data_IF_766404465274
#
_entry.id   IF_766404465274
#
_cell.length_a   1.000
_cell.length_b   1.000
_cell.length_c   1.000
_cell.angle_alpha   90.00
_cell.angle_beta   90.00
_cell.angle_gamma   90.00
#
_symmetry.space_group_name_H-M   'P 1'
#
loop_
_entity.id
_entity.type
_entity.pdbx_description
1 polymer ?
#
# COMPACT_ATOMS: atom_id res chain seq x y z
N UNK A 1 -7.77 10.90 -6.65
CA UNK A 1 -7.50 9.86 -5.68
C UNK A 1 -7.61 8.43 -6.39
N UNK A 2 -7.09 7.41 -7.21
CA UNK A 2 -8.00 6.80 -7.55
C UNK A 2 -7.77 5.25 -7.02
N UNK A 3 -8.64 4.57 -7.55
CA UNK A 3 -8.68 3.06 -6.69
C UNK A 3 -7.68 2.53 -7.25
N UNK A 4 -6.58 2.80 -7.71
CA UNK A 4 -5.01 2.22 -8.05
C UNK A 4 -3.96 2.33 -6.89
N UNK A 5 -4.12 3.97 -5.87
CA UNK A 5 -3.69 3.98 -4.48
C UNK A 5 -3.17 2.53 -3.82
N UNK A 6 -1.92 2.06 -3.99
CA UNK A 6 -1.97 0.95 -3.65
C UNK A 6 -2.42 1.43 -1.78
N UNK A 7 -2.55 0.21 -0.83
CA UNK A 7 -2.28 0.15 0.55
C UNK A 7 -1.25 1.12 0.79
N UNK A 8 0.29 0.54 0.54
CA UNK A 8 1.32 1.47 1.34
C UNK A 8 1.39 2.78 0.84
N UNK A 9 1.23 3.02 -0.65
CA UNK A 9 0.83 4.71 -0.64
C UNK A 9 -0.38 5.53 -0.22
N UNK A 10 -1.46 5.13 -0.09
CA UNK A 10 -2.74 5.38 0.82
C UNK A 10 -2.23 5.52 2.79
N UNK A 11 -1.61 4.73 2.61
CA UNK A 11 -1.06 4.58 4.11
C UNK A 11 0.10 4.98 4.89
N UNK A 12 1.00 5.61 3.48
CA UNK A 12 2.18 5.87 3.53
C UNK A 12 3.26 4.49 4.17
N UNK A 13 3.02 3.55 3.75
CA UNK A 13 4.06 2.53 4.19
C UNK A 13 5.24 2.01 3.77
N UNK A 14 5.23 2.87 1.95
CA UNK A 14 6.11 3.03 1.28
C UNK A 14 6.19 4.71 0.71
N UNK A 15 7.04 4.98 -0.40
CA UNK A 15 6.79 5.70 -1.27
C UNK A 15 6.78 5.20 -2.95
N UNK A 16 6.20 5.57 -3.75
CA UNK A 16 5.65 5.16 -5.34
C UNK A 16 7.43 4.89 -6.08
N UNK A 17 8.12 5.93 -5.68
CA UNK A 17 9.62 5.98 -6.52
C UNK A 17 10.40 6.52 -5.70
N UNK A 18 11.29 6.54 -5.30
CA UNK A 18 12.87 7.18 -5.01
C UNK A 18 14.23 6.97 -5.66
N UNK A 19 15.00 7.56 -5.45
CA UNK A 19 16.37 7.42 -6.45
C UNK A 19 17.12 6.18 -5.62
N UNK A 20 17.51 5.75 -6.71
CA UNK A 20 18.58 4.26 -6.20
C UNK A 20 18.71 3.39 -7.33
N UNK A 21 19.00 2.15 -6.69
CA UNK A 21 19.49 1.15 -7.74
C UNK A 21 18.54 -0.46 -7.42
N UNK A 22 17.93 -0.82 -8.29
CA UNK A 22 17.08 -1.95 -8.40
C UNK A 22 17.91 -3.07 -9.57
N UNK A 23 17.53 -4.49 -9.00
CA UNK A 23 17.86 -5.50 -9.73
C UNK A 23 16.78 -6.10 -9.30
N UNK A 24 16.66 -6.82 -10.96
CA UNK A 24 15.45 -8.20 -10.63
C UNK A 24 16.09 -9.31 -10.99
N UNK A 25 16.00 -10.34 -10.80
CA UNK A 25 16.82 -11.55 -10.88
C UNK A 25 15.67 -12.62 -10.99
N UNK A 26 15.35 -13.45 -12.10
CA UNK A 26 14.11 -14.37 -12.28
C UNK A 26 15.21 -15.17 -12.43
N UNK A 27 14.35 -16.04 -10.75
CA UNK A 27 15.07 -17.46 -10.06
C UNK A 27 15.18 -18.91 -10.78
N UNK A 28 13.63 -18.72 -11.49
CA UNK A 28 13.09 -19.44 -12.29
C UNK A 28 11.55 -18.78 -13.36
N UNK A 29 10.79 -19.92 -13.69
CA UNK A 29 10.13 -19.50 -14.33
C UNK A 29 8.90 -18.83 -13.32
N UNK A 30 8.81 -19.19 -12.21
CA UNK A 30 7.68 -18.51 -11.36
C UNK A 30 8.62 -17.75 -10.01
N UNK A 31 9.55 -17.92 -9.92
CA UNK A 31 9.83 -17.11 -8.59
C UNK A 31 10.90 -15.78 -9.10
N UNK A 32 10.27 -14.90 -8.94
CA UNK A 32 11.41 -13.82 -9.38
C UNK A 32 11.61 -12.88 -8.18
N UNK A 33 13.11 -12.48 -7.43
CA UNK A 33 13.61 -11.87 -6.94
C UNK A 33 13.66 -10.31 -6.81
N UNK A 34 13.51 -9.02 -6.57
CA UNK A 34 14.30 -7.96 -7.01
C UNK A 34 14.83 -7.42 -5.45
N UNK A 35 16.12 -7.04 -5.80
CA UNK A 35 16.72 -6.75 -4.13
C UNK A 35 17.02 -4.99 -4.92
N UNK A 36 17.12 -4.10 -4.25
CA UNK A 36 17.28 -2.51 -4.35
C UNK A 36 18.08 -1.68 -2.69
N UNK A 37 18.77 -0.83 -3.49
CA UNK A 37 19.25 0.50 -2.72
C UNK A 37 18.89 1.20 -2.82
N UNK A 38 18.17 2.30 -2.08
CA UNK A 38 17.43 3.79 -2.63
C UNK A 38 17.65 4.88 -1.47
N UNK A 39 17.95 5.91 -1.76
CA UNK A 39 18.28 6.65 -0.84
C UNK A 39 17.74 6.77 0.52
N UNK A 40 16.28 6.66 0.10
CA UNK A 40 14.53 6.35 1.57
C UNK A 40 13.87 8.19 1.59
N UNK A 41 14.65 8.87 0.85
CA UNK A 41 13.89 10.44 1.10
C UNK A 41 12.42 9.87 0.30
N UNK A 42 12.52 9.65 -0.64
CA UNK A 42 11.57 8.91 -1.75
C UNK A 42 11.34 10.95 -2.89
N UNK A 43 11.47 10.49 -4.21
CA UNK A 43 10.86 11.31 -5.28
C UNK A 43 10.66 12.83 -5.06
N UNK A 44 9.81 13.57 -3.63
CA UNK A 44 9.36 14.36 -3.86
C UNK A 44 9.85 15.16 -2.63
N UNK A 45 11.41 14.85 -2.35
CA UNK A 45 12.62 15.28 -0.87
C UNK A 45 13.30 15.36 -1.52
N UNK A 46 14.45 16.28 -1.49
CA UNK A 46 15.49 16.69 -1.68
C UNK A 46 16.30 15.46 -1.00
N UNK A 47 17.46 14.80 -1.66
CA UNK A 47 18.19 13.91 -1.63
C UNK A 47 19.53 14.55 -0.44
N UNK A 48 19.43 13.51 0.71
CA UNK A 48 20.43 14.57 1.85
C UNK A 48 21.92 13.46 1.70
N UNK A 49 22.75 14.03 2.52
CA UNK A 49 23.97 13.78 2.38
C UNK A 49 24.25 12.61 3.66
N UNK A 50 23.52 12.34 4.36
CA UNK A 50 23.39 11.77 5.48
C UNK A 50 23.86 10.26 5.61
N UNK A 51 24.08 9.79 4.06
CA UNK A 51 24.60 8.29 4.01
C UNK A 51 23.43 7.01 4.16
N UNK A 52 22.83 7.56 4.94
CA UNK A 52 21.41 6.67 5.15
C UNK A 52 21.13 5.70 4.04
N UNK A 53 20.94 4.61 3.86
CA UNK A 53 20.08 4.18 2.57
C UNK A 53 19.23 3.52 3.09
N UNK A 54 18.15 3.02 2.16
CA UNK A 54 17.33 2.18 2.61
C UNK A 54 17.27 0.68 1.09
N UNK A 55 17.56 0.12 2.05
CA UNK A 55 18.03 -1.34 1.33
C UNK A 55 16.89 -2.70 1.30
N UNK A 56 16.25 -2.90 0.37
CA UNK A 56 15.48 -4.59 0.71
C UNK A 56 15.74 -5.20 -0.52
N UNK A 57 14.63 -6.59 -0.29
CA UNK A 57 14.39 -7.74 -0.74
C UNK A 57 13.06 -7.73 -1.00
N UNK A 58 12.37 -8.36 -2.41
CA UNK A 58 11.21 -9.18 -2.34
C UNK A 58 11.04 -10.06 -3.30
N UNK A 59 10.64 -11.34 -2.92
CA UNK A 59 9.99 -12.43 -3.77
C UNK A 59 8.80 -12.27 -3.97
N UNK A 60 8.46 -12.40 -5.62
CA UNK A 60 7.23 -12.68 -6.36
C UNK A 60 6.79 -14.18 -6.69
N UNK A 61 5.95 -14.91 -6.54
CA UNK A 61 5.89 -16.13 -7.11
C UNK A 61 4.50 -16.34 -7.62
N UNK A 62 4.62 -16.96 -9.08
CA UNK A 62 3.59 -17.30 -9.59
C UNK A 62 3.11 -18.39 -9.24
N UNK A 63 1.88 -18.43 -8.15
CA UNK A 63 1.27 -19.94 -8.47
C UNK A 63 -0.01 -20.60 -8.87
N UNK A 64 0.11 -21.70 -9.44
CA UNK A 64 -0.95 -22.25 -9.92
C UNK A 64 -2.14 -21.54 -9.89
N UNK A 65 -3.01 -21.73 -11.19
CA UNK A 65 -4.43 -21.47 -11.61
C UNK A 65 -4.73 -20.06 -11.13
N UNK A 66 -3.74 -19.35 -11.56
CA UNK A 66 -3.59 -17.92 -11.30
C UNK A 66 -3.57 -17.08 -9.93
N UNK A 67 -3.42 -17.82 -8.98
CA UNK A 67 -2.67 -17.09 -7.35
C UNK A 67 -1.06 -16.48 -7.97
N UNK A 68 -1.03 -15.69 -7.25
CA UNK A 68 0.50 -14.93 -7.02
C UNK A 68 0.41 -14.18 -6.00
N UNK A 69 1.68 -14.70 -5.17
CA UNK A 69 2.23 -13.60 -4.05
C UNK A 69 3.61 -13.28 -3.88
N UNK A 70 3.22 -12.15 -3.14
CA UNK A 70 4.80 -11.30 -2.82
C UNK A 70 4.71 -11.23 -1.25
N UNK A 71 6.05 -11.63 -1.39
CA UNK A 71 7.01 -11.27 0.29
C UNK A 71 8.40 -9.32 0.03
N UNK A 72 8.07 -9.05 0.86
CA UNK A 72 8.93 -7.73 0.57
C UNK A 72 9.57 -7.54 2.12
N UNK A 73 10.86 -7.24 2.43
CA UNK A 73 11.28 -6.71 3.21
C UNK A 73 11.99 -5.22 2.73
N UNK A 74 12.46 -4.39 3.72
CA UNK A 74 13.24 -3.26 3.57
C UNK A 74 13.86 -2.72 4.83
N UNK A 75 14.93 -2.08 5.02
CA UNK A 75 15.37 -1.51 6.22
C UNK A 75 15.78 -0.08 5.69
N UNK A 76 15.66 0.94 6.15
CA UNK A 76 16.52 2.18 6.19
C UNK A 76 16.97 2.51 7.40
N UNK A 77 18.68 2.65 7.71
CA UNK A 77 19.29 2.65 8.40
C UNK A 77 19.02 4.27 8.78
N UNK A 78 19.11 4.69 10.37
CA UNK A 78 18.92 6.12 11.11
C UNK A 78 20.39 6.36 11.69
N UNK A 79 20.42 7.60 11.76
CA UNK A 79 21.76 7.92 12.46
C UNK A 79 20.76 8.53 14.27
N UNK A 80 21.14 7.98 15.02
CA UNK A 80 21.12 8.54 16.68
C UNK A 80 19.69 7.44 16.73
N UNK A 81 18.69 6.58 16.17
CA UNK A 81 17.95 5.67 15.96
C UNK A 81 17.95 4.61 15.67
N UNK A 82 16.79 3.82 16.03
CA UNK A 82 16.67 2.52 15.31
C UNK A 82 16.31 2.32 13.75
N UNK A 83 16.59 1.96 13.02
CA UNK A 83 16.11 1.70 11.85
C UNK A 83 14.67 1.26 11.85
N UNK A 84 14.33 2.05 10.40
CA UNK A 84 12.83 1.81 9.93
C UNK A 84 13.05 0.48 9.51
N UNK A 85 11.76 -0.72 9.68
CA UNK A 85 12.21 -1.52 8.98
C UNK A 85 10.38 -1.78 8.62
N UNK A 86 10.46 -1.96 7.23
CA UNK A 86 8.89 -2.40 6.63
C UNK A 86 8.96 -3.76 6.13
N UNK A 87 8.07 -4.63 6.69
CA UNK A 87 7.45 -6.16 6.01
C UNK A 87 6.05 -5.79 5.09
N UNK A 88 6.01 -6.59 3.90
CA UNK A 88 4.54 -6.75 3.64
C UNK A 88 4.46 -8.31 2.68
N UNK A 89 3.05 -8.73 2.73
CA UNK A 89 2.59 -9.60 2.27
C UNK A 89 1.62 -9.38 1.51
N UNK A 90 1.80 -10.42 0.43
CA UNK A 90 0.49 -9.99 -0.57
C UNK A 90 -0.17 -10.97 -1.21
N UNK A 91 -0.87 -11.85 -1.57
CA UNK A 91 -1.79 -12.63 -1.93
C UNK A 91 -2.86 -12.18 -3.09
N UNK A 92 -2.43 -12.51 -4.09
CA UNK A 92 -3.77 -11.86 -5.39
C UNK A 92 -4.01 -13.73 -6.12
N UNK A 93 -5.36 -13.44 -6.45
CA UNK A 93 -6.33 -14.26 -7.60
C UNK A 93 -6.63 -13.49 -8.63
N UNK A 94 -6.08 -14.32 -9.57
CA UNK A 94 -6.77 -13.40 -10.88
C UNK A 94 -7.62 -14.82 -11.72
N UNK A 95 -8.44 -14.31 -12.31
CA UNK A 95 -9.30 -15.19 -13.19
C UNK A 95 -9.65 -14.20 -14.27
N UNK A 96 -10.41 -14.52 -15.54
CA UNK A 96 -10.96 -13.71 -16.49
C UNK A 96 -12.22 -13.22 -16.13
N UNK A 97 -13.01 -13.91 -15.57
CA UNK A 97 -14.32 -12.72 -14.84
C UNK A 97 -13.98 -11.54 -13.36
N UNK A 98 -12.38 -11.67 -12.96
CA UNK A 98 -12.32 -10.51 -11.91
C UNK A 98 -10.79 -11.32 -11.14
N UNK A 99 -11.02 -10.53 -10.07
CA UNK A 99 -9.48 -10.70 -9.63
C UNK A 99 -9.74 -10.11 -7.58
N UNK A 100 -8.83 -10.82 -6.97
CA UNK A 100 -9.19 -10.86 -5.56
C UNK A 100 -7.82 -10.50 -5.16
N UNK A 101 -7.43 -9.54 -4.19
CA UNK A 101 -6.45 -9.77 -3.37
C UNK A 101 -6.36 -9.25 -2.03
N UNK A 102 -5.39 -9.84 -1.26
CA UNK A 102 -5.29 -9.65 0.42
C UNK A 102 -3.67 -9.13 0.08
N UNK A 103 -3.40 -8.23 1.00
CA UNK A 103 -2.04 -7.41 1.30
C UNK A 103 -2.32 -7.05 2.87
N UNK A 104 -1.28 -7.65 3.47
CA UNK A 104 -1.14 -7.12 4.99
C UNK A 104 0.47 -6.42 5.04
N UNK A 105 0.67 -5.18 5.88
CA UNK A 105 1.91 -4.38 5.69
C UNK A 105 2.34 -3.89 7.55
N UNK A 106 3.59 -3.82 7.71
CA UNK A 106 3.63 -3.44 9.00
C UNK A 106 4.93 -2.83 8.91
N UNK A 107 5.22 -1.64 9.35
CA UNK A 107 6.42 -0.61 9.44
C UNK A 107 6.78 -0.56 11.17
N UNK A 108 7.83 -0.42 11.04
CA UNK A 108 8.46 -0.57 12.76
C UNK A 108 9.37 0.65 12.79
N UNK A 109 9.22 1.95 14.06
CA UNK A 109 10.10 2.70 14.13
C UNK A 109 10.01 3.65 13.54
N UNK A 110 8.78 4.39 12.88
CA UNK A 110 8.48 5.35 11.66
C UNK A 110 7.12 5.42 11.74
N UNK A 111 6.83 6.57 12.10
CA UNK A 111 5.43 7.56 12.18
C UNK A 111 5.03 7.34 10.67
N UNK A 112 6.23 7.72 9.57
CA UNK A 112 6.27 7.46 8.31
C UNK A 112 7.17 6.97 7.61
N UNK A 113 7.22 6.88 6.31
CA UNK A 113 8.46 5.67 6.22
C UNK A 113 9.69 6.08 6.18
N UNK A 114 9.70 7.60 6.31
CA UNK A 114 11.26 8.44 5.65
C UNK A 114 11.69 8.96 7.24
N UNK A 115 11.18 9.22 8.08
CA UNK A 115 12.00 9.02 9.51
C UNK A 115 11.65 8.01 10.46
N UNK A 116 13.11 8.05 10.94
CA UNK A 116 12.95 7.07 12.48
C UNK A 116 12.40 7.77 13.75
N UNK A 117 11.85 6.78 14.25
CA UNK A 117 10.86 7.50 15.75
C UNK A 117 10.68 6.12 16.50
N UNK A 118 11.96 5.93 16.92
CA UNK A 118 11.94 4.80 17.91
C UNK A 118 10.37 4.30 18.82
N UNK A 119 10.16 2.82 18.84
CA UNK A 119 8.69 2.10 19.65
C UNK A 119 7.90 3.02 18.22
N UNK A 120 7.68 3.60 17.69
CA UNK A 120 6.60 4.02 16.58
C UNK A 120 6.11 2.59 15.43
N UNK A 121 5.01 2.22 15.91
CA UNK A 121 5.21 0.99 14.50
C UNK A 121 3.68 0.96 14.22
N UNK A 122 3.15 0.70 12.89
CA UNK A 122 2.32 0.61 12.89
C UNK A 122 1.87 -0.94 11.94
N UNK A 123 0.87 -1.03 11.38
CA UNK A 123 0.38 -2.55 10.62
C UNK A 123 -0.93 -2.20 10.13
N UNK A 124 -1.26 -2.85 9.31
CA UNK A 124 -2.14 -2.95 8.10
C UNK A 124 -3.08 -4.04 7.12
N UNK A 125 -3.88 -3.77 6.89
CA UNK A 125 -4.52 -4.94 5.92
C UNK A 125 -5.31 -4.16 5.09
N UNK A 126 -5.28 -4.78 3.51
CA UNK A 126 -6.31 -4.64 2.99
C UNK A 126 -7.08 -6.15 1.86
N UNK A 127 -8.35 -5.83 1.84
CA UNK A 127 -8.74 -7.13 1.18
C UNK A 127 -9.96 -6.25 0.30
N UNK A 128 -9.31 -6.70 -1.09
CA UNK A 128 -10.32 -6.13 -2.28
C UNK A 128 -10.49 -7.13 -3.62
N UNK A 129 -11.59 -6.88 -3.96
CA UNK A 129 -11.77 -7.52 -5.32
C UNK A 129 -12.40 -6.78 -6.64
N UNK A 130 -12.48 -7.28 -7.32
CA UNK A 130 -13.53 -6.40 -8.76
C UNK A 130 -14.01 -8.13 -9.37
N UNK A 131 -14.64 -7.56 -10.30
CA UNK A 131 -16.22 -8.48 -10.63
C UNK A 131 -15.98 -7.80 -12.58
N UNK A 132 -15.95 -8.42 -13.34
CA UNK A 132 -16.04 -7.77 -14.97
C UNK A 132 -17.14 -8.14 -14.68
N UNK A 133 -18.66 -6.78 -15.40
CA UNK A 133 -19.89 -7.49 -16.07
C UNK A 133 -20.10 -7.58 -17.37
N UNK A 134 -21.23 -7.83 -17.90
CA UNK A 134 -21.41 -7.24 -19.53
C UNK A 134 -21.29 -6.05 -19.64
N UNK A 135 -21.12 -5.32 -20.76
CA UNK A 135 -21.21 -3.88 -21.43
C UNK A 135 -19.61 -3.39 -21.30
N UNK A 136 -19.07 -3.75 -20.87
CA UNK A 136 -17.18 -2.78 -20.50
C UNK A 136 -17.66 -2.08 -18.62
N UNK A 137 -18.64 -2.93 -17.84
CA UNK A 137 -18.37 -2.53 -16.78
C UNK A 137 -17.33 -3.22 -15.83
N UNK A 138 -17.20 -2.98 -14.76
CA UNK A 138 -16.47 -3.65 -13.56
C UNK A 138 -16.60 -3.14 -12.23
N UNK A 139 -17.42 -4.45 -11.58
CA UNK A 139 -17.47 -3.46 -9.75
C UNK A 139 -16.92 -3.96 -9.61
N UNK A 140 -16.02 -2.99 -8.33
CA UNK A 140 -14.92 -3.65 -7.33
C UNK A 140 -15.69 -2.82 -5.78
N UNK A 141 -14.76 -3.92 -5.01
CA UNK A 141 -14.96 -3.41 -3.31
C UNK A 141 -13.58 -3.30 -2.81
N UNK A 142 -13.06 -2.63 -1.89
CA UNK A 142 -11.99 -2.99 -0.80
C UNK A 142 -12.47 -2.68 0.43
N UNK A 143 -11.73 -3.41 1.27
CA UNK A 143 -12.05 -2.99 2.86
C UNK A 143 -10.41 -2.71 3.09
N UNK A 144 -10.29 -1.86 4.16
CA UNK A 144 -9.06 -1.53 4.52
C UNK A 144 -8.81 -1.32 6.17
N UNK A 145 -7.70 -1.70 7.00
CA UNK A 145 -7.56 -1.33 8.05
C UNK A 145 -6.12 -1.13 8.73
N UNK A 146 -6.21 -0.20 9.69
CA UNK A 146 -4.50 0.47 10.00
C UNK A 146 -5.21 0.42 11.22
N UNK A 147 -3.54 0.15 11.96
CA UNK A 147 -3.63 0.24 13.43
C UNK A 147 -2.41 0.74 13.98
N UNK A 148 -2.26 1.48 15.06
CA UNK A 148 -0.82 1.56 15.52
C UNK A 148 -1.19 1.58 17.10
N UNK A 149 0.60 0.91 17.68
CA UNK A 149 0.47 0.78 19.16
C UNK A 149 0.66 2.13 19.51
N UNK A 150 0.58 1.43 21.06
CA UNK A 150 0.20 2.20 22.51
C UNK A 150 1.74 2.33 22.59
N UNK A 151 2.12 3.90 22.76
CA UNK A 151 3.11 4.20 23.53
C UNK A 151 3.40 4.21 24.92
N UNK A 152 4.88 3.80 25.51
CA UNK A 152 4.81 3.54 27.01
C UNK A 152 4.28 5.04 27.63
N UNK A 153 3.15 4.84 28.63
CA UNK A 153 2.97 5.84 29.50
C UNK A 153 1.83 6.55 28.84
N UNK A 154 1.35 6.31 27.16
CA UNK A 154 0.06 6.85 26.74
C UNK A 154 -1.00 5.36 26.98
N UNK A 155 -2.29 6.02 27.02
CA UNK A 155 -3.27 5.50 26.80
C UNK A 155 -3.91 4.85 25.44
N UNK A 156 -3.85 5.65 24.37
CA UNK A 156 -4.22 5.54 23.12
C UNK A 156 -2.99 5.40 22.22
N UNK A 157 -3.62 4.42 21.06
CA UNK A 157 -2.42 4.35 19.69
C UNK A 157 -2.07 5.79 19.68
N UNK A 158 -0.81 6.24 19.20
CA UNK A 158 -0.08 7.16 18.78
C UNK A 158 -0.56 7.64 17.57
N UNK A 159 -0.88 7.19 16.60
CA UNK A 159 -1.78 7.66 15.43
C UNK A 159 -3.30 7.36 15.68
N UNK A 160 -4.18 7.14 16.69
CA UNK A 160 -5.57 7.09 16.94
C UNK A 160 -6.72 7.53 16.44
N UNK A 161 -5.96 9.09 15.90
CA UNK A 161 -6.84 9.91 15.15
C UNK A 161 -7.31 9.46 13.70
N UNK A 162 -5.77 8.83 13.17
CA UNK A 162 -6.17 8.26 11.94
C UNK A 162 -6.25 6.70 11.73
N UNK A 163 -5.99 6.18 12.61
CA UNK A 163 -6.42 4.39 12.74
C UNK A 163 -7.66 4.22 12.54
N UNK A 164 -8.15 2.93 11.99
CA UNK A 164 -9.70 2.98 11.95
C UNK A 164 -9.44 2.03 10.53
N UNK A 165 -10.59 1.80 9.91
CA UNK A 165 -11.25 1.49 8.45
C UNK A 165 -11.08 2.28 7.66
N UNK A 166 -11.13 1.93 6.19
CA UNK A 166 -11.92 2.53 5.07
C UNK A 166 -12.76 1.22 4.22
N UNK A 167 -13.98 1.83 3.71
CA UNK A 167 -14.78 1.12 3.15
C UNK A 167 -14.71 1.42 1.60
N UNK A 168 -14.14 0.71 0.51
CA UNK A 168 -14.69 1.19 -0.84
C UNK A 168 -15.39 0.65 -1.61
N UNK A 169 -16.23 0.81 -2.46
CA UNK A 169 -16.90 0.57 -3.23
C UNK A 169 -17.45 1.32 -4.66
N UNK A 170 -17.62 0.63 -5.94
CA UNK A 170 -17.74 1.34 -6.79
C UNK A 170 -17.64 0.79 -8.33
N UNK A 171 -18.12 1.08 -9.32
CA UNK A 171 -18.38 0.82 -10.80
C UNK A 171 -17.46 1.51 -11.49
N UNK A 172 -16.57 0.63 -12.56
CA UNK A 172 -15.79 1.34 -13.51
C UNK A 172 -16.59 0.79 -14.94
N UNK A 173 -16.76 1.98 -15.73
CA UNK A 173 -17.41 1.69 -17.10
C UNK A 173 -16.08 2.25 -18.38
N UNK A 174 -15.55 0.88 -19.40
CA UNK A 174 -14.73 1.21 -20.46
C UNK A 174 -15.49 1.98 -21.56
N UNK A 175 -15.75 3.25 -21.52
CA UNK A 175 -16.44 3.83 -22.36
C UNK A 175 -15.56 3.20 -23.96
N UNK A 176 -14.15 3.49 -24.37
CA UNK A 176 -14.18 3.15 -25.46
C UNK A 176 -11.74 2.79 -24.72
N UNK A 177 -11.35 2.40 -25.55
CA UNK A 177 -9.73 1.40 -25.41
C UNK A 177 -9.24 3.38 -25.20
N UNK A 178 -8.63 2.75 -23.68
CA UNK A 178 -8.05 4.44 -23.17
C UNK A 178 -8.59 5.09 -22.25
N UNK A 179 -10.16 5.29 -22.45
CA UNK A 179 -11.23 5.92 -22.06
C UNK A 179 -12.00 5.18 -20.60
N UNK A 180 -12.08 5.83 -19.43
CA UNK A 180 -12.36 4.93 -18.37
C UNK A 180 -13.48 6.38 -17.78
N UNK A 181 -14.56 5.90 -16.97
CA UNK A 181 -15.29 6.90 -15.94
C UNK A 181 -15.22 5.33 -14.70
N UNK A 182 -15.02 6.50 -13.67
CA UNK A 182 -15.11 5.38 -11.89
C UNK A 182 -16.87 6.88 -11.92
N UNK A 183 -17.05 5.80 -11.10
CA UNK A 183 -17.92 6.32 -9.61
C UNK A 183 -17.81 5.38 -8.33
N UNK A 184 -17.27 5.98 -7.33
CA UNK A 184 -17.16 5.79 -6.14
C UNK A 184 -17.50 6.26 -4.80
N UNK A 185 -17.64 5.29 -4.14
CA UNK A 185 -18.41 5.55 -2.18
C UNK A 185 -17.41 5.36 -1.24
N UNK A 186 -17.18 6.04 -0.83
CA UNK A 186 -15.28 5.63 0.45
C UNK A 186 -16.17 6.34 1.94
N UNK A 187 -15.72 5.41 2.72
CA UNK A 187 -16.35 5.26 4.16
C UNK A 187 -15.07 4.80 5.29
N UNK A 188 -14.82 6.40 5.63
CA UNK A 188 -13.48 6.47 6.76
C UNK A 188 -13.93 6.12 8.10
N UNK A 189 -13.98 5.00 8.66
CA UNK A 189 -14.56 5.29 10.43
C UNK A 189 -13.51 5.16 11.27
N UNK A 190 -13.22 6.09 11.86
CA UNK A 190 -12.19 6.17 12.80
C UNK A 190 -12.02 5.63 14.11
N UNK A 191 -11.02 5.11 15.02
CA UNK A 191 -10.96 4.39 16.20
C UNK A 191 -10.95 5.45 17.22
N UNK A 192 -10.79 6.80 16.62
CA UNK A 192 -11.06 7.75 17.70
C UNK A 192 -12.57 8.23 17.70
N UNK A 193 -13.86 7.73 18.83
CA UNK A 193 -14.89 8.21 18.58
C UNK A 193 -15.13 9.67 18.49
N UNK A 194 -14.50 10.16 18.72
CA UNK A 194 -14.74 11.94 18.77
C UNK A 194 -14.44 12.55 17.77
N UNK A 195 -13.78 11.50 16.65
CA UNK A 195 -14.16 12.08 15.30
C UNK A 195 -14.97 11.79 14.77
N UNK A 196 -15.60 12.42 13.61
CA UNK A 196 -16.42 12.05 12.71
C UNK A 196 -15.97 11.35 11.90
N UNK A 197 -16.65 10.00 11.43
CA UNK A 197 -16.76 9.14 10.26
C UNK A 197 -17.09 10.17 8.89
N UNK A 198 -16.33 9.69 8.34
CA UNK A 198 -16.27 11.04 7.24
C UNK A 198 -16.49 9.46 5.55
N UNK A 199 -17.66 10.26 4.94
CA UNK A 199 -17.69 9.54 3.76
C UNK A 199 -17.40 10.55 2.75
N UNK A 200 -16.93 9.67 1.30
CA UNK A 200 -16.60 10.51 0.28
C UNK A 200 -17.49 9.80 -0.97
N UNK A 201 -18.38 10.67 -2.17
CA UNK A 201 -18.52 10.26 -3.06
C UNK A 201 -17.66 11.25 -4.38
N UNK A 202 -17.04 10.33 -5.63
CA UNK A 202 -16.07 10.71 -6.56
C UNK A 202 -16.58 9.77 -7.76
N UNK A 203 -16.38 10.89 -8.59
CA UNK A 203 -16.70 10.53 -9.98
C UNK A 203 -15.09 10.64 -10.79
N UNK A 204 -14.93 9.88 -11.15
CA UNK A 204 -13.00 9.92 -11.90
C UNK A 204 -13.18 9.53 -13.57
N UNK A 205 -12.23 10.13 -14.59
CA UNK A 205 -12.23 10.26 -15.84
C UNK A 205 -10.98 9.80 -15.73
N UNK A 206 -10.36 8.57 -16.35
CA UNK A 206 -9.25 8.33 -17.02
C UNK A 206 -8.82 8.33 -18.40
N UNK A 207 -7.80 9.10 -18.67
CA UNK A 207 -7.18 9.19 -20.51
C UNK A 207 -6.16 8.66 -20.24
N UNK A 208 -6.22 7.55 -21.49
CA UNK A 208 -4.58 7.33 -21.71
C UNK A 208 -4.40 7.42 -23.47
N UNK A 209 -3.53 8.22 -23.39
CA UNK A 209 -2.94 8.84 -25.41
C UNK A 209 -2.56 7.69 -25.34
#
# INVERSE_FOLDING_TARGET
MCIRDSFQDEYKFGASADLGFNSEFKLNSKLTMNVFFLNGEGYKNVQDNDGNIRQGVSFFYDLPKGFETRIYFDSHDAKDASAITNSSFFLGYKADGGRLGLEYNKLNNARNYKSSEDGYNRDGFSIYGSKKLPKNYELFVRYDQISSNILSGESNAWNYNNDGSLLMFGTQYQATKGVKFNINYRLFNHDNSVINNKSILSLNAEFKI
#
